data_IF_740322503987
#
_entry.id   IF_740322503987
#
_cell.length_a   1.000
_cell.length_b   1.000
_cell.length_c   1.000
_cell.angle_alpha   90.00
_cell.angle_beta   90.00
_cell.angle_gamma   90.00
#
_symmetry.space_group_name_H-M   'P 1'
#
loop_
_entity.id
_entity.type
_entity.pdbx_description
1 polymer ?
#
# COMPACT_ATOMS: atom_id res chain seq x y z
N UNK A 1 22.72 17.98 -3.29
CA UNK A 1 22.66 17.21 -4.83
C UNK A 1 22.14 16.28 -4.49
N UNK A 2 21.76 15.74 -5.50
CA UNK A 2 20.59 14.46 -5.65
C UNK A 2 21.89 13.53 -5.73
N UNK A 3 21.20 12.53 -4.32
CA UNK A 3 22.24 11.55 -4.33
C UNK A 3 22.54 10.38 -5.45
N UNK A 4 23.37 9.84 -5.96
CA UNK A 4 23.80 8.92 -6.96
C UNK A 4 23.26 7.42 -6.38
N UNK A 5 23.10 6.66 -7.24
CA UNK A 5 22.37 5.28 -7.27
C UNK A 5 23.49 4.40 -6.15
N UNK A 6 24.50 4.46 -5.92
CA UNK A 6 25.56 3.92 -5.46
C UNK A 6 25.57 4.34 -3.97
N UNK A 7 24.91 5.44 -3.82
CA UNK A 7 25.29 6.48 -2.42
C UNK A 7 23.61 5.60 -1.96
N UNK A 8 22.65 5.73 -2.58
CA UNK A 8 21.64 5.03 -1.99
C UNK A 8 21.39 3.85 -1.79
N UNK A 9 22.35 3.05 -2.41
CA UNK A 9 22.36 1.74 -2.46
C UNK A 9 23.10 1.23 -0.86
N UNK A 10 24.24 2.24 -0.64
CA UNK A 10 24.96 2.11 0.53
C UNK A 10 23.89 2.22 1.82
N UNK A 11 22.69 2.76 1.43
CA UNK A 11 21.96 2.42 2.70
C UNK A 11 21.45 1.52 2.84
N UNK A 12 20.54 0.48 1.85
CA UNK A 12 20.04 -0.39 1.65
C UNK A 12 21.45 -1.94 1.93
N UNK A 13 20.69 -2.48 2.88
CA UNK A 13 21.18 -3.86 3.44
C UNK A 13 20.21 -5.22 3.42
N UNK A 14 20.70 -6.50 2.47
CA UNK A 14 20.46 -7.27 2.48
C UNK A 14 19.92 -8.06 3.53
N UNK A 15 19.29 -8.37 4.43
CA UNK A 15 18.76 -9.17 5.42
C UNK A 15 18.52 -10.44 5.71
N UNK A 16 17.86 -11.02 4.44
CA UNK A 16 17.41 -12.25 4.15
C UNK A 16 17.43 -12.57 2.74
N UNK A 17 16.99 -13.27 2.11
CA UNK A 17 17.05 -13.87 0.75
C UNK A 17 15.74 -13.00 0.24
N UNK A 18 14.47 -12.84 0.90
CA UNK A 18 13.49 -11.99 0.60
C UNK A 18 13.65 -10.79 1.45
N UNK A 19 14.47 -10.32 2.57
CA UNK A 19 13.95 -8.93 3.23
C UNK A 19 15.30 -8.30 3.07
N UNK A 20 14.87 -6.90 2.75
CA UNK A 20 15.97 -5.47 2.92
C UNK A 20 15.48 -4.43 3.92
N UNK A 21 16.31 -4.23 4.71
CA UNK A 21 16.52 -2.92 5.44
C UNK A 21 16.94 -1.65 4.95
N UNK A 22 16.06 -0.80 4.64
CA UNK A 22 16.79 0.69 4.20
C UNK A 22 16.80 1.48 5.50
N UNK A 23 18.22 1.81 5.62
CA UNK A 23 18.73 2.01 6.82
C UNK A 23 18.27 3.97 7.62
N UNK A 24 18.46 4.05 8.94
CA UNK A 24 18.22 6.01 9.42
C UNK A 24 19.59 6.32 8.10
N UNK A 25 19.20 7.47 7.89
CA UNK A 25 19.57 9.38 6.82
C UNK A 25 19.56 8.32 5.39
N UNK A 26 18.95 7.00 5.13
CA UNK A 26 18.01 7.56 3.84
C UNK A 26 17.42 8.69 2.97
N UNK A 27 16.78 9.21 4.12
CA UNK A 27 16.35 10.46 4.24
C UNK A 27 16.32 11.32 5.29
N UNK A 28 15.95 12.59 4.85
CA UNK A 28 16.40 13.47 6.41
C UNK A 28 15.45 13.20 7.20
N UNK A 29 15.60 13.38 8.60
CA UNK A 29 14.12 13.30 9.41
C UNK A 29 13.56 11.94 9.68
N UNK A 30 14.07 10.85 9.37
CA UNK A 30 13.89 9.40 9.48
C UNK A 30 13.50 9.16 10.79
N UNK A 31 12.27 9.11 11.29
CA UNK A 31 12.19 8.37 12.97
C UNK A 31 12.10 7.09 13.23
N UNK A 32 11.73 6.28 12.12
CA UNK A 32 12.49 4.36 12.04
C UNK A 32 13.03 3.94 10.71
N UNK A 33 13.51 2.98 10.73
CA UNK A 33 13.97 2.07 9.40
C UNK A 33 12.78 1.79 8.47
N UNK A 34 13.33 1.78 7.47
CA UNK A 34 12.22 1.14 6.08
C UNK A 34 12.81 -0.39 6.32
N UNK A 35 11.58 -1.25 5.76
CA UNK A 35 11.67 -2.78 5.61
C UNK A 35 11.10 -2.87 4.22
N UNK A 36 11.50 -3.33 3.35
CA UNK A 36 10.37 -4.29 2.14
C UNK A 36 11.03 -6.15 2.07
N UNK A 37 10.16 -6.25 1.17
CA UNK A 37 10.31 -7.69 1.17
C UNK A 37 9.93 -7.89 -0.38
N UNK A 38 11.05 -8.66 -0.82
CA UNK A 38 11.25 -8.74 -2.24
C UNK A 38 11.91 -10.22 -2.37
N UNK A 39 12.06 -11.02 -3.08
CA UNK A 39 12.80 -11.85 -4.20
C UNK A 39 13.33 -11.19 -5.06
N UNK A 40 14.52 -12.36 -5.79
CA UNK A 40 15.25 -11.87 -7.09
C UNK A 40 14.74 -11.19 -8.17
N UNK A 41 13.45 -11.64 -8.44
CA UNK A 41 13.03 -11.16 -9.68
C UNK A 41 12.31 -9.91 -9.56
N UNK A 42 11.32 -9.91 -8.34
CA UNK A 42 10.94 -8.64 -7.92
C UNK A 42 11.75 -7.33 -7.53
N UNK A 43 13.02 -7.40 -6.99
CA UNK A 43 14.34 -6.91 -6.40
C UNK A 43 14.74 -6.08 -7.60
N UNK A 44 14.51 -6.96 -8.59
CA UNK A 44 15.22 -6.25 -10.32
C UNK A 44 14.33 -4.93 -10.46
N UNK A 45 12.87 -4.98 -10.25
CA UNK A 45 11.97 -3.57 -10.37
C UNK A 45 12.11 -2.88 -9.28
N UNK A 46 12.91 -3.11 -8.15
CA UNK A 46 12.28 -1.91 -6.98
C UNK A 46 14.12 -1.10 -7.51
N UNK A 47 15.06 -2.10 -7.99
CA UNK A 47 16.32 -1.17 -7.99
C UNK A 47 16.33 -0.75 -9.38
N UNK A 48 15.66 -1.05 -10.85
CA UNK A 48 15.52 0.21 -11.72
C UNK A 48 14.90 1.11 -11.30
N UNK A 49 13.73 1.13 -10.86
CA UNK A 49 12.92 2.64 -9.94
C UNK A 49 14.00 3.18 -9.54
N UNK A 50 14.53 2.91 -8.78
CA UNK A 50 15.86 3.93 -8.03
C UNK A 50 16.97 4.36 -8.56
N UNK A 51 17.43 3.46 -9.95
CA UNK A 51 18.51 3.96 -10.71
C UNK A 51 18.04 4.57 -11.88
N UNK A 52 16.64 4.27 -12.16
CA UNK A 52 16.20 5.28 -12.67
C UNK A 52 16.15 6.63 -12.63
N UNK A 53 15.01 6.73 -10.91
CA UNK A 53 15.41 8.19 -10.40
C UNK A 53 16.92 9.05 -10.03
N UNK A 54 17.88 7.68 -9.92
CA UNK A 54 19.03 8.46 -9.49
C UNK A 54 19.48 9.71 -11.10
N UNK A 55 19.46 8.60 -11.98
CA UNK A 55 20.00 9.03 -13.58
C UNK A 55 19.25 10.28 -14.42
N UNK A 56 18.02 10.39 -13.52
CA UNK A 56 17.19 11.57 -14.16
C UNK A 56 17.55 13.22 -13.02
N UNK A 57 18.03 12.71 -11.90
CA UNK A 57 18.19 13.56 -10.51
C UNK A 57 16.64 13.79 -10.31
N UNK A 58 15.62 13.05 -9.98
CA UNK A 58 14.47 12.85 -9.44
C UNK A 58 14.04 13.62 -10.54
N UNK A 59 13.95 14.35 -12.06
CA UNK A 59 13.22 15.31 -12.26
C UNK A 59 12.29 13.87 -13.25
N UNK A 60 10.98 13.80 -13.70
CA UNK A 60 10.28 13.26 -14.45
C UNK A 60 9.68 12.32 -13.52
N UNK A 61 8.27 11.80 -13.02
CA UNK A 61 7.77 10.37 -12.76
C UNK A 61 7.91 10.78 -11.29
N UNK A 62 7.06 9.65 -10.44
CA UNK A 62 7.01 9.35 -9.06
C UNK A 62 8.24 9.43 -8.36
N UNK A 63 8.48 9.35 -7.54
CA UNK A 63 9.75 8.91 -6.02
C UNK A 63 9.54 7.30 -6.63
N UNK A 64 11.15 6.78 -6.45
CA UNK A 64 11.01 5.53 -6.46
C UNK A 64 10.40 4.85 -4.88
N UNK A 65 9.54 3.52 -5.52
CA UNK A 65 9.59 3.03 -3.79
C UNK A 65 10.18 2.98 -2.71
N UNK A 66 11.47 2.49 -2.89
CA UNK A 66 12.43 2.64 -1.52
C UNK A 66 12.47 3.78 -0.84
N UNK A 67 12.23 4.74 -1.87
CA UNK A 67 12.34 6.70 -1.45
C UNK A 67 11.05 7.11 -0.77
N UNK A 68 10.09 6.38 -1.26
CA UNK A 68 8.75 6.18 -0.39
C UNK A 68 8.19 5.89 0.53
N UNK A 69 9.22 3.92 0.99
CA UNK A 69 9.11 3.89 2.36
C UNK A 69 9.99 4.73 3.17
N UNK A 70 10.96 5.55 2.91
CA UNK A 70 12.06 6.08 3.70
C UNK A 70 11.36 7.72 4.00
N UNK A 71 10.76 7.76 3.18
CA UNK A 71 9.57 9.34 3.30
C UNK A 71 8.46 8.94 4.54
N UNK A 72 7.93 7.77 4.31
CA UNK A 72 7.20 7.72 5.27
C UNK A 72 7.53 6.79 6.68
N UNK A 73 8.36 6.67 6.74
CA UNK A 73 9.68 6.41 7.82
C UNK A 73 10.25 7.57 8.58
N UNK A 74 9.41 8.87 7.96
CA UNK A 74 10.17 9.76 8.59
C UNK A 74 8.50 10.74 8.79
N UNK A 75 7.64 9.99 8.90
CA UNK A 75 6.71 10.44 9.74
C UNK A 75 6.19 11.05 11.02
N UNK A 76 6.05 11.96 11.55
CA UNK A 76 6.10 12.14 13.29
C UNK A 76 5.15 10.46 13.68
N UNK A 77 5.59 10.29 14.63
CA UNK A 77 4.36 9.12 15.60
C UNK A 77 4.43 7.94 15.13
N UNK A 78 5.35 7.47 13.81
CA UNK A 78 5.27 6.32 13.68
C UNK A 78 5.56 5.27 14.58
N UNK A 79 5.94 3.99 14.56
CA UNK A 79 6.54 3.11 15.39
C UNK A 79 6.99 1.74 14.54
N UNK A 80 7.92 1.01 15.18
CA UNK A 80 8.37 0.19 14.38
C UNK A 80 9.17 0.33 13.24
N UNK A 81 8.50 0.34 11.86
CA UNK A 81 9.38 0.14 10.67
C UNK A 81 8.22 0.73 9.64
N UNK A 82 8.54 1.48 8.60
CA UNK A 82 8.28 1.72 7.13
C UNK A 82 8.15 0.46 6.62
N UNK A 83 7.28 -0.49 6.45
CA UNK A 83 6.88 -1.76 5.78
C UNK A 83 6.44 -2.12 3.91
N UNK A 84 7.39 -2.17 2.78
CA UNK A 84 6.94 -2.35 1.41
C UNK A 84 6.51 -3.83 1.39
N UNK A 85 5.52 -4.18 1.02
CA UNK A 85 5.03 -5.86 1.02
C UNK A 85 5.86 -6.16 -0.51
N UNK A 86 5.74 -7.61 -0.76
CA UNK A 86 6.33 -7.80 -2.22
C UNK A 86 5.86 -7.07 -3.64
N UNK A 87 4.07 -6.46 -2.94
CA UNK A 87 3.70 -6.13 -4.68
C UNK A 87 3.78 -4.55 -4.53
N UNK A 88 5.19 -3.89 -3.47
CA UNK A 88 5.49 -2.67 -3.57
C UNK A 88 5.55 -1.99 -5.16
N UNK A 89 5.11 -0.99 -4.96
CA UNK A 89 5.43 -0.24 -6.05
C UNK A 89 4.79 1.60 -5.97
N UNK A 90 6.10 2.24 -6.78
CA UNK A 90 5.61 3.61 -6.78
C UNK A 90 4.24 4.28 -6.35
N UNK A 91 3.89 5.14 -5.54
CA UNK A 91 2.57 5.56 -5.44
C UNK A 91 2.91 7.23 -5.34
N UNK A 92 1.38 7.38 -5.00
CA UNK A 92 1.93 9.13 -4.62
C UNK A 92 1.57 9.31 -2.99
N UNK A 93 2.84 10.16 -2.68
CA UNK A 93 3.32 9.81 -1.70
C UNK A 93 3.86 8.77 -0.34
N UNK A 94 2.67 7.86 -0.07
CA UNK A 94 2.93 6.33 -0.10
C UNK A 94 3.01 5.05 -1.26
N UNK A 95 3.87 4.78 -1.52
CA UNK A 95 3.99 3.52 -2.41
C UNK A 95 2.61 2.39 -2.13
N UNK A 96 2.55 2.02 -3.03
CA UNK A 96 0.98 1.28 -2.73
C UNK A 96 1.94 0.00 -2.38
N UNK A 97 1.24 -0.91 -1.49
CA UNK A 97 1.91 -1.75 -0.34
C UNK A 97 2.43 -1.81 0.47
N UNK A 98 2.75 0.03 1.06
CA UNK A 98 4.04 -0.07 2.04
C UNK A 98 2.51 0.16 3.35
N UNK A 99 3.10 -0.16 4.24
CA UNK A 99 2.12 -0.63 5.84
C UNK A 99 3.36 0.42 6.87
N UNK A 100 2.28 0.92 7.26
CA UNK A 100 3.02 1.99 8.43
C UNK A 100 1.87 1.92 9.60
N UNK A 101 2.56 1.77 11.31
CA UNK A 101 2.02 2.10 12.26
C UNK A 101 2.57 2.95 12.80
N UNK A 102 1.57 3.93 13.43
CA UNK A 102 1.42 5.34 13.97
C UNK A 102 0.69 5.18 15.52
N UNK A 103 1.70 5.23 16.82
CA UNK A 103 1.40 5.56 18.12
C UNK A 103 0.26 6.67 18.36
N UNK A 104 -0.58 5.42 18.76
CA UNK A 104 -2.40 6.43 18.82
C UNK A 104 -1.90 7.08 20.53
N UNK A 105 -1.26 6.64 21.47
CA UNK A 105 -1.47 6.96 22.94
C UNK A 105 -0.38 7.75 23.03
N UNK A 106 0.52 8.48 22.52
CA UNK A 106 1.19 9.74 22.42
C UNK A 106 0.77 10.68 23.27
N UNK A 107 0.97 11.37 23.95
CA UNK A 107 -0.58 12.51 24.43
C UNK A 107 -1.16 13.49 23.48
N UNK A 108 -0.44 13.69 22.62
CA UNK A 108 -0.77 14.34 20.57
C UNK A 108 -1.70 13.45 20.10
N UNK A 109 -2.68 12.16 21.08
CA UNK A 109 -2.91 11.29 20.50
C UNK A 109 -3.72 10.47 21.40
N UNK A 110 -5.48 10.76 21.11
CA UNK A 110 -6.65 10.42 21.89
C UNK A 110 -7.57 9.72 21.25
N UNK A 111 -7.45 8.65 21.18
CA UNK A 111 -8.35 7.65 20.20
C UNK A 111 -10.07 7.77 20.47
N UNK A 112 -10.66 6.59 20.06
CA UNK A 112 -12.17 6.92 20.35
C UNK A 112 -13.09 7.35 22.15
N UNK A 113 -11.57 7.13 22.75
CA UNK A 113 -11.59 7.37 24.12
C UNK A 113 -12.37 9.06 24.09
N UNK A 114 -11.52 10.26 23.20
CA UNK A 114 -11.59 11.53 23.11
C UNK A 114 -13.80 11.91 22.40
N UNK A 115 -13.66 11.01 21.41
CA UNK A 115 -15.34 10.98 20.76
C UNK A 115 -16.35 10.62 22.15
N UNK A 116 -16.41 9.91 22.74
CA UNK A 116 -17.24 9.36 24.27
C UNK A 116 -16.67 10.59 25.16
N UNK A 117 -16.08 11.48 25.20
CA UNK A 117 -15.39 12.22 26.43
C UNK A 117 -16.57 13.82 25.64
N UNK A 118 -16.07 13.61 24.58
CA UNK A 118 -16.41 15.54 24.19
C UNK A 118 -18.28 14.89 23.39
N UNK A 119 -18.80 13.77 23.40
CA UNK A 119 -20.13 13.38 23.40
C UNK A 119 -20.30 12.91 21.99
N UNK A 120 -19.78 12.77 21.22
CA UNK A 120 -19.77 12.46 19.50
C UNK A 120 -20.04 10.97 19.42
N UNK A 121 -19.54 10.35 20.73
CA UNK A 121 -19.90 8.90 20.28
C UNK A 121 -20.71 8.36 22.04
N UNK A 122 -21.80 7.30 21.58
CA UNK A 122 -22.45 6.26 22.70
C UNK A 122 -21.11 5.06 22.91
N UNK A 123 -21.48 5.23 23.90
CA UNK A 123 -20.33 4.25 24.82
C UNK A 123 -20.45 2.68 24.02
N UNK A 124 -21.45 2.35 23.88
CA UNK A 124 -21.78 1.10 22.70
C UNK A 124 -21.32 1.38 21.45
N UNK A 125 -20.75 2.69 20.79
CA UNK A 125 -20.23 2.20 19.72
C UNK A 125 -18.51 1.63 19.50
N UNK A 126 -18.28 1.80 20.99
CA UNK A 126 -16.99 1.13 21.55
C UNK A 126 -17.24 -0.15 21.23
N UNK A 127 -18.60 -1.02 21.81
CA UNK A 127 -18.48 -2.70 21.44
C UNK A 127 -19.16 -3.35 20.10
N UNK A 128 -19.29 -2.37 19.06
CA UNK A 128 -19.21 -2.78 17.46
C UNK A 128 -17.86 -2.43 16.82
N UNK A 129 -16.77 -1.42 17.56
CA UNK A 129 -15.42 -1.69 16.84
C UNK A 129 -14.64 -2.70 16.77
N UNK A 130 -14.21 -2.96 16.01
CA UNK A 130 -12.68 -4.26 15.60
C UNK A 130 -12.12 -3.89 17.04
N UNK A 131 -11.70 -4.76 17.61
CA UNK A 131 -10.52 -4.40 19.48
C UNK A 131 -10.76 -3.07 19.71
N UNK A 132 -12.66 -2.62 20.12
CA UNK A 132 -12.90 -1.34 20.73
C UNK A 132 -12.24 -0.40 20.07
N UNK A 133 -11.95 -0.16 19.05
CA UNK A 133 -11.15 0.86 18.32
C UNK A 133 -9.57 1.08 18.41
N UNK A 134 -8.86 -0.07 19.49
CA UNK A 134 -7.65 0.39 20.06
C UNK A 134 -7.12 -1.12 20.26
N UNK A 135 -6.16 -1.24 19.60
CA UNK A 135 -5.22 -2.61 20.02
C UNK A 135 -4.16 -1.75 20.95
N UNK A 136 -4.65 -2.75 22.49
CA UNK A 136 -3.41 -2.35 23.71
C UNK A 136 -1.99 -3.21 23.59
N UNK A 137 -2.07 -4.59 22.71
CA UNK A 137 -1.02 -5.05 22.34
C UNK A 137 -0.70 -5.27 21.37
N UNK A 138 -0.27 -4.55 20.39
CA UNK A 138 -0.02 -4.45 18.82
C UNK A 138 1.42 -5.35 19.01
N UNK A 139 1.50 -7.11 19.14
CA UNK A 139 2.18 -7.92 18.03
C UNK A 139 2.20 -8.16 17.22
N UNK A 140 2.68 -8.21 16.21
CA UNK A 140 2.59 -8.35 14.60
C UNK A 140 2.39 -10.07 14.39
N UNK A 141 2.07 -10.88 15.57
CA UNK A 141 2.25 -12.42 15.32
C UNK A 141 0.91 -12.98 15.26
N UNK A 142 -0.04 -12.21 16.17
CA UNK A 142 -1.26 -12.97 16.52
C UNK A 142 -2.52 -12.96 15.90
N UNK A 143 -2.25 -12.91 14.57
CA UNK A 143 -3.74 -13.55 13.85
C UNK A 143 -3.57 -14.33 12.95
N UNK A 144 -3.76 -15.41 13.15
CA UNK A 144 -3.36 -16.88 12.52
C UNK A 144 -4.66 -17.90 12.83
N UNK A 145 -6.03 -18.38 12.44
CA UNK A 145 -6.60 -19.22 11.92
C UNK A 145 -8.61 -18.70 11.83
N UNK A 146 -8.92 -18.94 10.79
CA UNK A 146 -9.77 -19.96 10.89
C UNK A 146 -10.50 -20.10 9.21
N UNK A 147 -10.92 -21.26 8.42
CA UNK A 147 -11.47 -21.56 7.70
C UNK A 147 -11.04 -22.72 6.26
N UNK A 148 -11.52 -23.96 6.00
CA UNK A 148 -11.70 -24.54 5.08
C UNK A 148 -12.84 -24.72 4.18
N UNK A 149 -12.47 -25.11 3.28
CA UNK A 149 -13.83 -25.42 1.97
C UNK A 149 -14.08 -24.38 0.87
N UNK A 150 -13.98 -24.44 -0.32
CA UNK A 150 -14.18 -24.16 -1.17
C UNK A 150 -14.40 -25.10 -2.50
N UNK A 151 -15.82 -25.06 -3.20
CA UNK A 151 -16.40 -25.71 -4.70
C UNK A 151 -16.96 -24.68 -5.06
N UNK A 152 -16.12 -24.04 -6.28
CA UNK A 152 -16.76 -22.74 -7.20
C UNK A 152 -16.67 -21.25 -6.55
N UNK A 153 -15.67 -20.38 -6.62
CA UNK A 153 -15.22 -19.00 -6.10
C UNK A 153 -15.57 -18.19 -7.05
N UNK A 154 -16.99 -17.05 -7.06
CA UNK A 154 -16.82 -15.70 -8.03
C UNK A 154 -16.20 -15.20 -7.00
N UNK A 155 -15.09 -14.60 -7.87
CA UNK A 155 -14.15 -13.37 -6.77
C UNK A 155 -14.78 -12.40 -7.96
N UNK A 156 -15.10 -10.73 -7.11
CA UNK A 156 -15.89 -9.38 -7.10
C UNK A 156 -14.98 -8.87 -5.97
N UNK A 157 -14.02 -7.72 -7.47
CA UNK A 157 -13.25 -6.77 -6.86
C UNK A 157 -13.81 -5.60 -7.35
N UNK A 158 -14.59 -4.09 -6.69
CA UNK A 158 -14.94 -3.14 -7.31
C UNK A 158 -14.10 -1.92 -6.03
N UNK A 159 -13.52 -0.99 -6.54
CA UNK A 159 -13.17 0.10 -5.57
C UNK A 159 -14.27 1.07 -5.21
N UNK A 160 -14.14 2.00 -4.60
CA UNK A 160 -14.94 2.80 -3.85
C UNK A 160 -15.62 4.14 -5.18
N UNK A 161 -14.96 4.00 -6.29
CA UNK A 161 -15.32 4.28 -7.60
C UNK A 161 -15.11 6.02 -7.82
N UNK A 162 -15.62 7.34 -7.77
CA UNK A 162 -15.23 8.16 -8.19
C UNK A 162 -15.30 8.92 -6.67
N UNK A 163 -16.21 8.60 -5.69
CA UNK A 163 -16.69 9.05 -4.25
C UNK A 163 -15.37 9.01 -3.95
N UNK A 164 -14.63 8.16 -3.81
CA UNK A 164 -13.30 7.84 -2.66
C UNK A 164 -12.19 8.61 -3.33
N UNK A 165 -12.13 8.95 -4.58
CA UNK A 165 -10.94 9.58 -5.30
C UNK A 165 -11.65 11.11 -4.66
N UNK A 166 -12.36 11.38 -4.77
CA UNK A 166 -12.73 13.03 -4.33
C UNK A 166 -12.69 13.29 -2.85
N UNK A 167 -12.84 12.72 -2.09
CA UNK A 167 -13.13 12.43 -0.22
C UNK A 167 -11.40 12.45 -0.31
N UNK A 168 -10.36 11.49 -1.13
CA UNK A 168 -9.54 11.53 -0.92
C UNK A 168 -8.57 13.01 -1.13
N UNK A 169 -9.27 13.90 -2.48
CA UNK A 169 -8.24 15.16 -3.02
C UNK A 169 -8.83 16.00 -2.06
N UNK A 170 -9.64 16.21 -1.38
CA UNK A 170 -10.60 17.13 -0.48
C UNK A 170 -9.59 17.15 0.53
N UNK A 171 -9.49 16.12 1.07
CA UNK A 171 -8.66 15.71 2.36
C UNK A 171 -7.45 16.20 2.27
N UNK A 172 -6.53 15.78 1.47
CA UNK A 172 -4.96 16.34 1.13
C UNK A 172 -5.28 17.97 1.42
N UNK A 173 -6.11 18.82 0.60
CA UNK A 173 -6.29 20.42 0.53
C UNK A 173 -6.49 21.03 2.37
N UNK A 174 -6.97 19.58 2.72
CA UNK A 174 -7.47 20.04 4.43
C UNK A 174 -6.21 19.77 4.89
N UNK A 175 -5.55 18.20 4.86
CA UNK A 175 -3.84 18.18 5.36
C UNK A 175 -3.12 19.29 5.50
N UNK A 176 -2.66 19.46 3.84
CA UNK A 176 -1.91 20.86 3.74
C UNK A 176 -2.50 22.05 4.45
N UNK A 177 -2.76 22.32 5.06
CA UNK A 177 -3.35 23.78 6.14
C UNK A 177 -2.63 22.67 6.98
N UNK A 178 -3.77 21.94 7.81
CA UNK A 178 -3.04 21.96 8.91
C UNK A 178 -1.71 21.68 8.82
N UNK A 179 -0.66 20.87 8.34
CA UNK A 179 0.50 20.99 8.41
C UNK A 179 1.41 22.32 8.74
N UNK A 180 1.07 22.98 7.61
CA UNK A 180 1.28 24.61 8.11
C UNK A 180 1.15 24.77 9.09
N UNK A 181 -0.24 25.17 9.73
CA UNK A 181 -1.03 25.23 11.32
C UNK A 181 0.27 24.48 11.96
N UNK A 182 0.47 23.48 12.51
CA UNK A 182 0.92 22.51 13.56
C UNK A 182 2.27 22.42 12.89
N UNK A 183 2.70 22.96 12.25
CA UNK A 183 4.05 23.18 11.82
C UNK A 183 5.49 21.56 10.94
N UNK A 184 3.83 20.88 10.84
CA UNK A 184 4.73 19.20 10.13
C UNK A 184 5.60 19.49 9.42
N UNK A 185 6.59 18.79 9.36
CA UNK A 185 7.38 18.98 7.58
C UNK A 185 7.99 17.78 7.60
N UNK A 186 7.63 17.22 6.19
CA UNK A 186 8.01 16.18 5.82
C UNK A 186 8.63 16.13 4.62
N UNK A 187 9.12 15.00 3.91
CA UNK A 187 10.08 15.12 2.67
C UNK A 187 9.22 15.28 1.70
N UNK A 188 8.16 15.02 1.35
CA UNK A 188 7.16 14.98 -0.03
C UNK A 188 6.35 15.75 0.29
N UNK A 189 5.57 16.37 -0.30
CA UNK A 189 4.03 17.54 -0.01
C UNK A 189 2.78 16.45 -0.29
N UNK A 190 3.25 15.22 -1.45
CA UNK A 190 2.56 14.15 -1.62
C UNK A 190 2.30 13.08 -0.20
N UNK A 191 3.01 13.34 0.78
CA UNK A 191 2.41 12.77 2.63
C UNK A 191 2.01 13.45 3.29
N UNK A 192 0.96 14.64 2.72
CA UNK A 192 0.48 15.42 3.19
C UNK A 192 -0.58 14.48 4.24
N UNK A 193 -0.58 15.28 5.82
CA UNK A 193 -1.03 14.81 7.12
C UNK A 193 -1.35 15.70 7.89
N UNK A 194 -2.13 14.99 9.18
CA UNK A 194 -2.90 15.52 10.48
C UNK A 194 -2.32 15.11 11.25
N UNK A 195 -2.39 15.82 12.31
CA UNK A 195 -2.52 14.93 13.89
C UNK A 195 -3.93 14.31 13.83
N UNK A 196 -3.72 12.78 14.36
CA UNK A 196 -5.12 11.63 14.15
C UNK A 196 -6.13 12.55 15.10
N UNK A 197 -5.91 13.23 15.99
CA UNK A 197 -6.61 14.34 16.68
C UNK A 197 -7.25 15.55 16.40
N UNK A 198 -6.51 16.33 16.06
CA UNK A 198 -6.87 17.31 15.19
C UNK A 198 -8.27 17.41 14.57
N UNK A 199 -8.86 18.67 14.17
CA UNK A 199 -10.27 18.59 13.28
C UNK A 199 -10.41 17.75 12.08
N UNK A 200 -9.56 17.95 11.06
CA UNK A 200 -9.03 16.92 9.92
C UNK A 200 -8.72 15.73 9.94
N UNK A 201 -8.08 15.45 11.54
CA UNK A 201 -8.54 14.07 11.47
C UNK A 201 -9.17 13.41 12.15
N UNK A 202 -10.30 13.94 12.70
CA UNK A 202 -11.77 13.23 12.78
C UNK A 202 -12.08 13.15 11.95
N UNK A 203 -12.29 14.73 11.40
CA UNK A 203 -13.51 14.67 10.29
C UNK A 203 -12.79 13.25 9.02
N UNK A 204 -11.50 13.36 8.94
CA UNK A 204 -11.08 12.13 7.55
C UNK A 204 -11.46 10.98 8.57
N UNK A 205 -11.45 10.52 9.50
CA UNK A 205 -11.49 9.21 10.42
C UNK A 205 -12.85 9.18 10.70
N UNK A 206 -13.78 10.31 10.76
CA UNK A 206 -15.74 9.74 10.24
C UNK A 206 -15.89 9.47 9.24
N UNK A 207 -15.25 10.43 8.10
CA UNK A 207 -15.73 10.36 6.56
C UNK A 207 -15.48 8.97 5.87
N UNK A 208 -13.80 8.40 6.83
CA UNK A 208 -13.31 7.14 6.25
C UNK A 208 -13.57 6.20 7.36
N UNK A 209 -14.17 6.26 8.67
CA UNK A 209 -14.41 5.47 9.59
C UNK A 209 -15.24 4.60 8.92
N UNK A 210 -16.10 5.40 8.24
CA UNK A 210 -17.39 4.18 7.15
C UNK A 210 -16.98 3.33 6.30
N UNK A 211 -15.43 4.17 5.53
CA UNK A 211 -14.81 3.80 4.32
C UNK A 211 -13.32 2.24 4.79
N UNK A 212 -13.21 2.89 6.06
CA UNK A 212 -11.78 1.63 6.49
C UNK A 212 -12.53 0.24 7.10
N UNK A 213 -14.01 0.55 7.76
CA UNK A 213 -14.62 -0.80 7.73
C UNK A 213 -14.83 -1.63 6.46
N UNK A 214 -15.44 -0.80 5.33
CA UNK A 214 -14.85 -2.01 4.28
C UNK A 214 -13.76 -2.20 3.90
N UNK A 215 -12.46 -1.62 4.16
CA UNK A 215 -11.17 -1.59 4.08
C UNK A 215 -10.30 -2.64 4.92
N UNK A 216 -11.11 -2.81 6.35
CA UNK A 216 -10.28 -3.49 7.20
C UNK A 216 -11.12 -5.36 7.14
N UNK A 217 -12.45 -5.16 6.87
CA UNK A 217 -13.19 -6.31 6.18
C UNK A 217 -12.29 -6.94 5.18
N UNK A 218 -11.62 -5.92 4.45
CA UNK A 218 -11.02 -6.88 3.19
C UNK A 218 -9.18 -6.96 3.72
N UNK A 219 -8.24 -6.38 4.75
CA UNK A 219 -7.16 -6.84 5.15
C UNK A 219 -7.62 -7.53 6.07
N UNK A 220 -8.06 -8.08 6.91
CA UNK A 220 -8.76 -9.07 7.35
C UNK A 220 -8.90 -10.34 6.54
N UNK A 221 -9.17 -10.37 5.45
CA UNK A 221 -9.48 -11.29 4.32
C UNK A 221 -7.84 -10.86 3.83
N UNK A 222 -6.13 -11.08 4.06
CA UNK A 222 -5.39 -10.73 3.48
C UNK A 222 -5.45 -10.80 2.39
N UNK A 223 -5.99 -9.93 1.31
CA UNK A 223 -5.70 -9.91 -0.31
C UNK A 223 -4.64 -8.89 -0.87
N UNK A 224 -3.76 -10.01 -1.39
CA UNK A 224 -2.97 -9.03 -2.21
C UNK A 224 -3.33 -8.94 -3.26
N UNK A 225 -3.14 -7.49 -3.57
CA UNK A 225 -3.21 -7.44 -4.93
C UNK A 225 -2.17 -6.97 -5.83
N UNK A 226 -2.80 -7.65 -7.10
CA UNK A 226 -1.00 -7.78 -8.10
C UNK A 226 -0.69 -5.88 -8.14
N UNK A 227 0.37 -6.00 -7.52
CA UNK A 227 1.54 -4.58 -8.04
C UNK A 227 1.56 -4.47 -9.68
N UNK A 228 1.53 -2.96 -9.58
CA UNK A 228 1.82 -2.94 -11.59
C UNK A 228 3.48 -3.35 -11.23
N UNK A 229 3.63 -3.54 -12.37
CA UNK A 229 4.96 -3.74 -12.96
C UNK A 229 5.28 -2.68 -14.30
N UNK A 230 4.04 -2.74 -14.60
CA UNK A 230 3.88 -1.37 -15.59
C UNK A 230 3.16 -0.63 -15.91
N UNK A 231 3.46 0.85 -15.98
CA UNK A 231 2.44 1.98 -16.12
C UNK A 231 1.29 2.27 -17.38
N UNK A 232 -0.12 2.32 -16.74
CA UNK A 232 -0.86 2.50 -17.99
C UNK A 232 -0.47 2.34 -19.42
N UNK A 233 0.11 3.51 -19.09
CA UNK A 233 0.70 4.20 -20.94
C UNK A 233 1.81 3.30 -21.14
N UNK A 234 2.74 2.63 -20.24
CA UNK A 234 3.65 1.22 -20.96
C UNK A 234 2.98 0.23 -21.40
N UNK A 235 2.15 0.01 -20.53
CA UNK A 235 1.22 -1.39 -21.34
C UNK A 235 0.65 -1.12 -22.62
N UNK A 236 0.05 0.22 -22.62
CA UNK A 236 -0.89 0.42 -24.12
C UNK A 236 0.08 0.61 -24.93
N UNK A 237 1.35 1.15 -24.93
CA UNK A 237 2.51 1.33 -25.89
C UNK A 237 2.77 -0.88 -26.58
N UNK A 238 3.34 -1.01 -25.69
CA UNK A 238 3.93 -2.39 -25.52
C UNK A 238 3.06 -3.83 -25.77
N UNK A 239 1.80 -3.22 -25.62
CA UNK A 239 1.26 -5.11 -25.55
C UNK A 239 0.29 -4.93 -26.42
N UNK A 240 -0.09 -5.71 -26.97
CA UNK A 240 -1.14 -5.94 -28.03
C UNK A 240 -2.17 -6.60 -27.39
N UNK A 241 -3.98 -6.06 -27.73
CA UNK A 241 -4.56 -6.58 -27.41
C UNK A 241 -5.19 -8.31 -27.47
N UNK A 242 -4.68 -8.03 -29.45
CA UNK A 242 -4.94 -9.51 -29.62
C UNK A 242 -4.05 -10.75 -29.06
N UNK A 243 -2.81 -10.46 -28.71
CA UNK A 243 -1.89 -11.42 -28.76
C UNK A 243 -2.67 -11.78 -27.14
N UNK A 244 -3.18 -11.00 -26.50
CA UNK A 244 -3.36 -11.11 -24.64
C UNK A 244 -4.70 -11.56 -24.99
N UNK A 245 -6.23 -12.03 -25.78
CA UNK A 245 -7.08 -12.37 -26.39
C UNK A 245 -6.27 -13.83 -26.59
N UNK A 246 -5.88 -14.19 -27.83
CA UNK A 246 -5.21 -15.35 -28.01
C UNK A 246 -4.78 -15.84 -27.19
N UNK A 247 -3.90 -15.67 -26.01
CA UNK A 247 -2.98 -16.22 -25.09
C UNK A 247 -4.10 -16.34 -23.93
N UNK A 248 -4.88 -15.71 -23.81
CA UNK A 248 -6.16 -16.33 -22.65
C UNK A 248 -6.62 -17.31 -23.21
N UNK A 249 -7.41 -17.65 -24.37
CA UNK A 249 -7.86 -18.07 -25.17
C UNK A 249 -7.23 -20.00 -24.85
N UNK A 250 -5.99 -19.96 -25.56
CA UNK A 250 -4.99 -20.71 -25.20
C UNK A 250 -5.09 -21.61 -24.13
N UNK A 251 -5.08 -20.86 -23.02
CA UNK A 251 -4.66 -21.29 -21.67
C UNK A 251 -6.27 -21.61 -21.14
N UNK A 252 -7.26 -21.61 -22.55
CA UNK A 252 -8.89 -21.94 -21.82
C UNK A 252 -9.64 -21.15 -20.95
N UNK A 253 -9.28 -19.27 -20.72
CA UNK A 253 -10.28 -18.43 -20.15
C UNK A 253 -10.94 -17.61 -20.64
N UNK A 254 -11.85 -17.58 -20.56
CA UNK A 254 -13.38 -16.65 -21.69
C UNK A 254 -12.81 -15.54 -20.81
N UNK A 255 -12.92 -13.91 -21.92
CA UNK A 255 -12.71 -13.07 -21.42
C UNK A 255 -14.17 -12.33 -21.98
N UNK A 256 -15.10 -10.92 -20.94
CA UNK A 256 -15.64 -10.49 -21.53
C UNK A 256 -14.83 -9.28 -20.80
N UNK A 257 -15.06 -8.30 -21.67
CA UNK A 257 -14.14 -6.60 -21.40
C UNK A 257 -15.15 -5.63 -22.36
N UNK A 258 -15.25 -4.59 -21.52
CA UNK A 258 -16.07 -3.01 -22.15
C UNK A 258 -14.69 -2.49 -23.45
N UNK A 259 -13.71 -2.31 -23.33
CA UNK A 259 -13.11 -1.79 -24.39
C UNK A 259 -11.49 -2.45 -24.78
N UNK A 260 -11.01 -2.40 -25.42
CA UNK A 260 -10.08 -3.08 -26.23
C UNK A 260 -8.56 -2.23 -25.37
N UNK A 261 -8.90 -0.85 -25.13
CA UNK A 261 -7.57 -0.19 -23.75
C UNK A 261 -7.89 -0.69 -22.74
N UNK A 262 -8.65 -1.17 -22.49
CA UNK A 262 -8.79 -1.96 -20.59
C UNK A 262 -8.33 -3.34 -20.62
N UNK A 263 -7.75 -4.20 -21.58
CA UNK A 263 -7.25 -5.45 -22.15
C UNK A 263 -5.77 -5.25 -22.24
N UNK A 264 -5.18 -3.90 -22.73
CA UNK A 264 -4.03 -3.45 -22.86
C UNK A 264 -3.27 -3.21 -21.47
N UNK A 265 -4.08 -2.49 -20.29
CA UNK A 265 -4.07 -2.15 -19.14
C UNK A 265 -3.74 -3.23 -18.46
N UNK A 266 -4.90 -4.08 -18.42
CA UNK A 266 -5.11 -4.74 -17.29
C UNK A 266 -4.48 -6.82 -17.42
N UNK A 267 -3.63 -6.24 -18.77
CA UNK A 267 -2.95 -7.37 -19.35
C UNK A 267 -2.09 -7.92 -18.10
N UNK A 268 -1.82 -9.33 -17.98
CA UNK A 268 -0.78 -10.41 -16.72
C UNK A 268 0.56 -9.63 -16.91
N UNK A 269 1.29 -9.05 -18.39
CA UNK A 269 2.56 -8.43 -17.89
C UNK A 269 2.31 -7.46 -17.56
N UNK A 270 1.08 -6.53 -17.09
CA UNK A 270 1.19 -5.32 -16.67
C UNK A 270 1.68 -4.84 -15.13
N UNK A 271 1.37 -6.63 -14.69
CA UNK A 271 1.59 -6.71 -13.31
C UNK A 271 2.48 -7.60 -13.02
N UNK A 272 2.90 -7.34 -11.83
CA UNK A 272 4.10 -8.37 -10.94
C UNK A 272 3.18 -10.10 -11.03
N UNK A 273 4.12 -10.55 -11.17
CA UNK A 273 4.01 -12.12 -10.89
C UNK A 273 3.36 -12.31 -9.26
N UNK A 274 2.24 -13.06 -9.41
CA UNK A 274 1.19 -13.26 -8.40
C UNK A 274 2.23 -13.60 -7.08
N UNK A 275 2.69 -14.98 -8.26
CA UNK A 275 3.39 -16.44 -7.34
C UNK A 275 4.73 -15.75 -6.76
N UNK A 276 5.61 -15.21 -7.53
CA UNK A 276 6.59 -14.46 -6.83
C UNK A 276 6.09 -13.55 -5.49
N UNK A 277 5.26 -12.66 -5.67
CA UNK A 277 4.46 -12.25 -4.46
C UNK A 277 4.15 -12.93 -3.41
N UNK A 278 3.31 -13.69 -3.79
CA UNK A 278 3.12 -15.11 -2.53
C UNK A 278 4.01 -15.46 -1.96
N UNK A 279 4.96 -16.21 -2.74
CA UNK A 279 6.12 -16.89 -2.61
C UNK A 279 7.21 -16.23 -1.45
N UNK A 280 7.19 -14.76 -1.94
CA UNK A 280 7.94 -14.14 -0.81
C UNK A 280 7.20 -13.83 0.55
N UNK A 281 5.68 -13.39 0.01
CA UNK A 281 4.97 -13.59 1.41
C UNK A 281 5.43 -14.74 2.38
N UNK A 282 5.00 -15.91 1.76
CA UNK A 282 5.89 -17.67 2.75
C UNK A 282 7.03 -17.78 3.29
N UNK A 283 8.13 -17.41 2.43
CA UNK A 283 9.46 -17.81 2.57
C UNK A 283 9.53 -16.53 4.05
N UNK A 284 8.73 -15.16 3.72
CA UNK A 284 9.18 -14.22 4.27
C UNK A 284 8.50 -14.26 6.14
N UNK A 285 7.65 -15.36 5.84
CA UNK A 285 6.63 -15.55 7.23
C UNK A 285 5.99 -14.66 7.66
N UNK A 286 5.38 -13.79 6.23
CA UNK A 286 3.80 -13.24 6.53
C UNK A 286 3.05 -13.72 6.27
N UNK A 287 2.64 -14.98 5.37
CA UNK A 287 0.96 -15.42 5.22
C UNK A 287 1.29 -16.78 4.69
N UNK A 288 0.97 -17.84 5.16
CA UNK A 288 1.03 -19.23 4.95
C UNK A 288 0.21 -19.44 3.29
N UNK A 289 1.13 -20.22 2.15
CA UNK A 289 0.27 -20.67 1.42
C UNK A 289 -1.08 -21.94 1.53
N UNK A 290 -2.14 -21.37 0.88
CA UNK A 290 -3.72 -22.50 1.51
C UNK A 290 -3.76 -23.14 -0.42
N UNK A 291 -4.22 -22.43 -0.93
CA UNK A 291 -4.84 -22.69 -2.01
C UNK A 291 -4.62 -21.74 -3.40
N UNK A 292 -4.45 -21.99 -4.60
CA UNK A 292 -3.83 -21.24 -5.82
C UNK A 292 -4.94 -21.79 -6.93
N UNK A 293 -6.04 -20.35 -7.06
CA UNK A 293 -6.84 -20.78 -7.87
C UNK A 293 -6.73 -20.38 -9.91
N UNK A 294 -7.02 -21.01 -10.45
CA UNK A 294 -6.57 -20.62 -11.94
C UNK A 294 -8.59 -20.04 -12.27
N UNK A 295 -7.92 -18.79 -12.82
CA UNK A 295 -9.43 -18.19 -13.67
C UNK A 295 -9.88 -18.93 -14.48
N UNK A 296 -11.18 -19.37 -15.03
CA UNK A 296 -11.72 -19.65 -16.11
C UNK A 296 -12.92 -18.88 -17.33
N UNK A 297 -13.02 -17.86 -16.18
CA UNK A 297 -13.68 -16.58 -17.02
C UNK A 297 -13.25 -15.35 -16.21
N UNK A 298 -13.52 -13.74 -16.74
CA UNK A 298 -12.97 -13.17 -16.54
C UNK A 298 -13.84 -11.81 -17.27
N UNK A 299 -14.37 -10.83 -16.86
CA UNK A 299 -15.11 -9.58 -17.02
C UNK A 299 -14.63 -8.48 -15.99
N UNK A 300 -14.74 -7.32 -17.51
CA UNK A 300 -13.92 -6.69 -16.78
C UNK A 300 -15.15 -4.94 -17.36
N UNK A 301 -15.55 -4.58 -16.76
CA UNK A 301 -16.24 -3.27 -16.80
C UNK A 301 -15.05 -2.12 -17.29
#
# INVERSE_FOLDING_TARGET
MPRTYEEDCAFINRLSPVKFQVKMGFVPNMNVEGRFYVNKALEKLMFDELKLSAGTGGVGGFLPAVRQIANVAALPGIVGYSIGLPDIHSGYGFSIGNIAAFDVANKESMGMDWTLREGYSWAEDKEHCEEYGRMLQADLYIFINKFHYIRFKHIISKPSRGLGHQVATDALVQMEKAMARDNLIVNDRQLACARIYSLEGNDFNEVYGIFIYSFYEFLGRKSYVKGRALSRAKSRRNISWNNVINDLSEKGISIRIASPKLIMEEAPESYKNVTDVVDTCDIAGISKKAIKLRPIAVIKG
#
